data_IF_663891114256
#
_entry.id   IF_663891114256
#
_cell.length_a   1.000
_cell.length_b   1.000
_cell.length_c   1.000
_cell.angle_alpha   90.00
_cell.angle_beta   90.00
_cell.angle_gamma   90.00
#
_symmetry.space_group_name_H-M   'P 1'
#
loop_
_entity.id
_entity.type
_entity.pdbx_description
1 polymer ?
#
# COMPACT_ATOMS: atom_id res chain seq x y z
N UNK A 1 -18.95 -11.38 -12.51
CA UNK A 1 -18.36 -10.45 -13.28
C UNK A 1 -17.14 -11.29 -13.88
N UNK A 2 -16.50 -11.91 -14.50
CA UNK A 2 -15.18 -12.58 -15.30
C UNK A 2 -14.13 -12.24 -15.55
N UNK A 3 -13.15 -12.83 -14.89
CA UNK A 3 -11.88 -12.52 -14.78
C UNK A 3 -11.38 -12.20 -15.90
N UNK A 4 -10.65 -11.33 -17.00
CA UNK A 4 -10.01 -11.64 -18.36
C UNK A 4 -8.71 -12.06 -18.44
N UNK A 5 -7.63 -12.24 -17.43
CA UNK A 5 -6.26 -11.92 -17.74
C UNK A 5 -5.74 -11.17 -17.65
N UNK A 6 -4.64 -11.10 -18.66
CA UNK A 6 -3.64 -10.08 -18.88
C UNK A 6 -3.74 -9.37 -20.02
N UNK A 7 -4.24 -8.08 -19.04
CA UNK A 7 -4.17 -6.94 -19.90
C UNK A 7 -2.89 -5.95 -20.08
N UNK A 8 -2.78 -4.91 -21.02
CA UNK A 8 -2.05 -3.63 -21.24
C UNK A 8 -2.42 -2.61 -20.32
N UNK A 9 -1.52 -2.06 -19.42
CA UNK A 9 -1.84 -0.78 -18.31
C UNK A 9 -1.95 0.33 -19.59
N UNK A 10 -2.73 1.08 -19.29
CA UNK A 10 -3.67 1.64 -20.06
C UNK A 10 -2.76 2.91 -19.10
N UNK A 11 -1.72 3.56 -19.67
CA UNK A 11 -1.09 4.79 -19.77
C UNK A 11 -1.63 6.22 -19.64
N UNK A 12 -2.82 6.23 -20.10
CA UNK A 12 -3.61 7.63 -20.59
C UNK A 12 -4.11 8.50 -19.50
N UNK A 13 -3.63 9.63 -19.30
CA UNK A 13 -3.79 10.38 -17.88
C UNK A 13 -5.29 11.16 -18.04
N UNK A 14 -5.69 10.46 -17.56
CA UNK A 14 -7.74 11.38 -18.05
C UNK A 14 -7.42 11.91 -16.66
N UNK A 15 -8.08 12.96 -16.28
CA UNK A 15 -8.75 14.02 -15.51
C UNK A 15 -9.50 13.34 -14.39
N UNK A 16 -9.29 13.82 -12.98
CA UNK A 16 -10.34 12.73 -11.98
C UNK A 16 -12.10 12.69 -12.49
N UNK A 17 -12.82 14.08 -13.23
CA UNK A 17 -13.95 14.26 -13.68
C UNK A 17 -14.06 12.84 -14.86
N UNK A 18 -13.42 12.48 -15.28
CA UNK A 18 -13.15 11.60 -16.61
C UNK A 18 -13.35 10.16 -16.04
N UNK A 19 -12.30 10.06 -14.44
CA UNK A 19 -12.26 8.94 -14.15
C UNK A 19 -13.25 9.00 -13.30
N UNK A 20 -13.94 9.67 -12.81
CA UNK A 20 -15.14 9.41 -11.86
C UNK A 20 -16.46 9.27 -12.55
N UNK A 21 -16.79 9.69 -14.19
CA UNK A 21 -17.40 9.68 -14.73
C UNK A 21 -17.42 7.93 -15.13
N UNK A 22 -16.23 7.68 -15.16
CA UNK A 22 -16.67 6.39 -15.92
C UNK A 22 -16.15 5.11 -14.54
N UNK A 23 -16.11 5.37 -13.74
CA UNK A 23 -16.10 4.62 -12.44
C UNK A 23 -17.36 5.35 -11.46
N UNK A 24 -18.11 5.64 -12.17
CA UNK A 24 -19.30 6.22 -11.52
C UNK A 24 -20.42 5.64 -10.53
N UNK A 25 -19.92 3.99 -10.36
CA UNK A 25 -19.99 3.02 -9.59
C UNK A 25 -19.52 2.84 -8.01
N UNK A 26 -18.32 3.52 -8.27
CA UNK A 26 -17.54 4.09 -6.98
C UNK A 26 -18.18 4.95 -5.95
N UNK A 27 -18.33 5.18 -4.85
CA UNK A 27 -19.09 5.95 -3.93
C UNK A 27 -18.25 6.46 -2.96
N UNK A 28 -17.68 7.88 -2.33
CA UNK A 28 -17.31 8.20 -1.93
C UNK A 28 -15.97 7.58 -1.23
N UNK A 29 -15.12 6.65 -2.74
CA UNK A 29 -13.72 5.92 -2.48
C UNK A 29 -13.84 4.34 -2.13
N UNK A 30 -15.42 4.12 -1.92
CA UNK A 30 -16.02 2.61 -1.94
C UNK A 30 -16.71 1.96 -3.37
N UNK A 31 -16.38 0.97 -3.23
CA UNK A 31 -17.45 -0.32 -3.72
C UNK A 31 -17.49 -1.45 -3.15
N UNK A 32 -18.86 -1.75 -3.20
CA UNK A 32 -19.75 -3.29 -2.77
C UNK A 32 -20.09 -3.96 -3.56
N UNK A 33 -20.04 -5.41 -3.81
CA UNK A 33 -20.91 -5.69 -4.89
C UNK A 33 -22.64 -5.92 -4.42
N UNK A 34 -23.77 -5.87 -5.53
CA UNK A 34 -25.12 -5.76 -5.21
C UNK A 34 -25.36 -7.13 -5.55
N UNK A 35 -25.05 -8.15 -5.94
CA UNK A 35 -25.90 -9.21 -6.58
C UNK A 35 -24.86 -10.15 -5.99
N UNK A 36 -23.85 -10.19 -4.68
CA UNK A 36 -23.17 -11.30 -4.24
C UNK A 36 -22.81 -10.68 -3.13
N UNK A 37 -22.58 -11.70 -2.11
CA UNK A 37 -22.14 -11.13 -0.86
C UNK A 37 -20.38 -11.49 -0.71
N UNK A 38 -19.97 -10.49 -0.11
CA UNK A 38 -18.70 -10.08 -0.85
C UNK A 38 -17.45 -11.32 0.34
N UNK A 39 -15.96 -11.67 -0.36
CA UNK A 39 -15.68 -12.94 0.44
C UNK A 39 -14.75 -12.58 1.56
N UNK A 40 -14.36 -11.01 1.02
CA UNK A 40 -13.65 -10.25 2.17
C UNK A 40 -13.80 -8.19 1.54
N UNK A 41 -13.59 -7.75 2.78
CA UNK A 41 -13.91 -6.29 2.83
C UNK A 41 -12.15 -5.95 2.76
N UNK A 42 -12.11 -5.28 1.60
CA UNK A 42 -10.52 -4.68 1.39
C UNK A 42 -10.44 -3.20 1.93
N UNK A 43 -9.42 -3.04 2.98
CA UNK A 43 -8.38 -1.66 2.38
C UNK A 43 -7.59 -1.44 1.83
N UNK A 44 -7.30 -0.52 0.63
CA UNK A 44 -6.30 -0.11 -0.09
C UNK A 44 -5.84 0.44 0.27
N UNK A 45 -4.15 0.94 1.01
CA UNK A 45 -3.83 1.89 1.39
C UNK A 45 -2.68 2.14 -0.31
N UNK A 46 -2.58 3.66 0.23
CA UNK A 46 -1.67 4.11 -1.37
C UNK A 46 -0.99 5.59 -0.56
N UNK A 47 0.22 5.00 -0.14
CA UNK A 47 1.39 6.16 0.17
C UNK A 47 1.81 6.86 -0.71
N UNK A 48 1.54 8.25 -0.72
CA UNK A 48 2.04 9.58 -2.04
C UNK A 48 2.94 10.68 -1.54
N UNK A 49 3.48 11.25 -2.14
CA UNK A 49 3.57 12.68 -1.97
C UNK A 49 3.94 13.26 -3.65
N UNK A 50 3.43 13.91 -4.35
CA UNK A 50 3.68 14.53 -5.16
C UNK A 50 3.54 13.66 -6.06
N UNK A 51 2.48 13.12 -6.33
CA UNK A 51 2.46 11.45 -7.30
C UNK A 51 1.26 11.60 -7.68
N UNK A 52 0.72 13.12 -8.42
CA UNK A 52 -0.85 13.21 -8.56
C UNK A 52 -1.46 12.39 -10.00
N UNK A 53 -0.21 12.56 -11.47
CA UNK A 53 -0.34 11.85 -12.41
C UNK A 53 -0.33 10.20 -12.46
N UNK A 54 0.56 9.87 -11.42
CA UNK A 54 0.64 8.58 -11.50
C UNK A 54 -0.55 7.77 -10.61
N UNK A 55 -1.41 8.71 -9.78
CA UNK A 55 -2.37 8.46 -8.93
C UNK A 55 -3.45 8.37 -9.94
N UNK A 56 -3.62 9.18 -10.67
CA UNK A 56 -4.79 8.97 -12.21
C UNK A 56 -4.40 7.37 -12.92
N UNK A 57 -3.12 7.37 -13.31
CA UNK A 57 -2.78 6.18 -14.13
C UNK A 57 -3.08 5.05 -13.26
N UNK A 58 -2.64 5.22 -11.49
CA UNK A 58 -2.80 4.05 -11.02
C UNK A 58 -4.54 3.74 -10.94
N UNK A 59 -5.52 4.93 -10.71
CA UNK A 59 -6.93 4.69 -10.24
C UNK A 59 -7.74 3.75 -11.76
N UNK A 60 -6.88 4.45 -12.94
CA UNK A 60 -7.78 3.99 -14.01
C UNK A 60 -7.50 2.40 -14.60
N UNK A 61 -6.19 1.94 -13.86
CA UNK A 61 -6.06 0.75 -14.24
C UNK A 61 -6.58 -0.35 -13.16
N UNK A 62 -6.10 0.35 -11.60
CA UNK A 62 -6.65 -0.71 -10.44
C UNK A 62 -8.43 -0.85 -10.24
N UNK A 63 -8.64 -0.04 -10.68
CA UNK A 63 -10.37 -0.45 -10.20
C UNK A 63 -10.75 -1.02 -10.82
N UNK A 64 -10.99 -1.27 -12.37
CA UNK A 64 -11.33 -1.93 -13.34
C UNK A 64 -11.38 -3.57 -12.87
N UNK A 65 -9.69 -3.80 -12.34
CA UNK A 65 -8.90 -5.11 -12.15
C UNK A 65 -9.84 -5.50 -10.69
N UNK A 66 -9.91 -4.89 -9.61
CA UNK A 66 -10.56 -5.29 -8.26
C UNK A 66 -12.17 -5.25 -8.54
N UNK A 67 -12.50 -4.77 -9.27
CA UNK A 67 -13.96 -4.37 -9.42
C UNK A 67 -14.28 -5.65 -9.87
N UNK A 68 -13.79 -6.17 -11.03
CA UNK A 68 -13.99 -7.75 -11.81
C UNK A 68 -13.59 -8.84 -10.59
N UNK A 69 -13.16 -8.80 -9.26
CA UNK A 69 -12.84 -9.84 -8.77
C UNK A 69 -13.63 -9.87 -7.25
N UNK A 70 -15.03 -8.83 -7.22
CA UNK A 70 -16.02 -9.05 -7.02
C UNK A 70 -15.84 -8.73 -5.39
N UNK A 71 -14.96 -7.94 -4.67
CA UNK A 71 -14.68 -7.84 -3.40
C UNK A 71 -15.17 -6.49 -2.95
N UNK A 72 -15.62 -6.22 -1.85
CA UNK A 72 -15.76 -4.97 -1.15
C UNK A 72 -14.62 -4.36 -0.69
N UNK A 73 -14.05 -3.16 -1.45
CA UNK A 73 -13.26 -2.48 -1.47
C UNK A 73 -13.14 -1.06 -0.64
N UNK A 74 -12.26 -0.18 -0.12
CA UNK A 74 -12.40 1.22 0.13
C UNK A 74 -10.88 1.36 -0.04
N UNK A 75 -10.37 2.81 -1.35
CA UNK A 75 -9.26 2.91 -1.59
C UNK A 75 -8.85 4.43 -0.85
N UNK A 76 -7.52 4.19 0.23
CA UNK A 76 -7.53 4.95 0.95
C UNK A 76 -5.84 5.54 0.30
N UNK A 77 -6.04 6.95 0.05
CA UNK A 77 -4.28 7.65 -0.48
C UNK A 77 -4.15 8.19 0.58
N UNK A 78 -3.29 7.82 0.80
CA UNK A 78 -2.71 8.35 2.41
C UNK A 78 -1.33 9.81 1.71
N UNK A 79 -1.42 10.97 1.76
CA UNK A 79 -0.56 12.30 1.22
C UNK A 79 0.49 12.58 2.30
N UNK A 80 2.07 12.70 2.43
CA UNK A 80 2.74 13.34 3.08
C UNK A 80 2.58 15.18 2.28
N UNK A 81 2.65 15.53 3.65
CA UNK A 81 3.32 17.14 3.19
C UNK A 81 4.51 17.53 2.95
N UNK A 82 4.78 18.06 2.19
CA UNK A 82 6.56 18.40 1.57
C UNK A 82 7.07 18.79 2.98
N UNK A 83 8.58 18.82 2.27
CA UNK A 83 9.46 19.48 3.83
C UNK A 83 10.32 18.47 4.24
N UNK A 84 9.58 17.59 4.83
CA UNK A 84 10.74 16.32 5.72
C UNK A 84 10.95 15.19 4.66
N UNK A 85 11.89 14.14 4.80
CA UNK A 85 12.09 13.03 3.87
C UNK A 85 10.37 12.24 3.91
N UNK A 86 10.34 11.69 2.36
CA UNK A 86 9.18 10.70 2.42
C UNK A 86 9.61 9.66 3.35
N UNK A 87 8.50 9.24 3.93
CA UNK A 87 8.27 8.15 5.28
C UNK A 87 6.66 7.18 4.63
N UNK A 88 7.18 5.89 3.88
CA UNK A 88 6.39 5.21 3.53
C UNK A 88 5.48 4.88 4.65
N UNK A 89 6.77 4.20 5.48
CA UNK A 89 6.31 3.23 6.61
C UNK A 89 4.86 4.05 7.40
N UNK A 90 4.86 5.37 7.88
CA UNK A 90 4.04 6.19 8.34
C UNK A 90 2.97 6.33 7.94
N UNK A 91 3.13 6.40 6.71
CA UNK A 91 1.58 7.05 5.52
C UNK A 91 1.11 5.30 5.74
N UNK A 92 1.63 4.17 5.87
CA UNK A 92 0.62 2.60 5.52
C UNK A 92 -0.30 2.70 7.13
N UNK A 93 0.78 2.87 8.35
CA UNK A 93 0.16 2.94 9.39
C UNK A 93 -0.76 3.77 9.69
N UNK A 94 -0.80 4.95 8.60
CA UNK A 94 -1.99 5.92 8.97
C UNK A 94 -3.24 5.59 8.35
N UNK A 95 -3.03 4.71 6.50
CA UNK A 95 -4.05 4.35 6.14
C UNK A 95 -4.61 3.13 7.06
N UNK A 96 -4.16 2.49 7.44
CA UNK A 96 -4.51 1.33 8.35
C UNK A 96 -5.35 2.12 9.43
N UNK A 97 -4.84 2.80 10.13
CA UNK A 97 -6.04 3.43 11.61
C UNK A 97 -6.83 4.19 10.89
N UNK A 98 -6.58 4.66 9.67
CA UNK A 98 -7.82 5.54 9.49
C UNK A 98 -9.18 4.63 8.90
N UNK A 99 -8.88 3.34 8.12
CA UNK A 99 -9.40 2.64 7.53
C UNK A 99 -10.05 1.45 8.31
N UNK A 100 -9.50 1.42 9.91
CA UNK A 100 -9.87 0.79 10.73
C UNK A 100 -11.03 1.44 11.65
N UNK A 101 -11.29 2.89 11.53
CA UNK A 101 -12.13 3.61 11.98
C UNK A 101 -13.35 4.01 11.09
N UNK A 102 -13.42 3.70 9.51
CA UNK A 102 -14.65 3.26 8.68
C UNK A 102 -15.00 2.14 8.76
N UNK A 103 -14.84 1.20 9.07
CA UNK A 103 -15.18 -0.58 9.54
C UNK A 103 -14.06 -1.31 9.36
N UNK A 104 -14.51 -2.16 9.96
CA UNK A 104 -13.73 -3.77 10.34
C UNK A 104 -13.60 -4.15 8.89
N UNK A 105 -12.27 -4.05 8.15
CA UNK A 105 -11.84 -4.67 7.23
C UNK A 105 -11.65 -6.54 7.48
N UNK A 106 -10.95 -6.89 6.36
CA UNK A 106 -10.57 -8.66 6.42
C UNK A 106 -9.22 -8.27 5.94
N UNK A 107 -8.74 -7.64 5.44
CA UNK A 107 -7.62 -7.50 4.69
C UNK A 107 -7.23 -5.95 4.16
N UNK A 108 -5.88 -5.90 4.17
CA UNK A 108 -4.93 -4.85 3.78
C UNK A 108 -4.03 -5.06 2.71
N UNK A 109 -4.40 -4.26 1.80
CA UNK A 109 -3.98 -4.12 0.52
C UNK A 109 -2.47 -2.92 0.47
N UNK A 110 -1.18 -2.73 0.78
CA UNK A 110 -0.62 -1.73 0.49
C UNK A 110 -0.06 -2.01 -0.80
N UNK A 111 -0.09 -0.77 -1.01
CA UNK A 111 -0.31 -0.48 -2.77
C UNK A 111 1.06 0.67 -3.08
N UNK A 112 2.19 0.55 -3.95
CA UNK A 112 3.09 1.67 -4.44
C UNK A 112 2.66 1.55 -5.24
N UNK A 113 2.10 3.69 -5.40
CA UNK A 113 1.19 3.74 -6.77
C UNK A 113 1.79 4.06 -8.25
N UNK A 114 3.00 3.42 -8.31
CA UNK A 114 3.74 3.28 -9.52
C UNK A 114 4.21 1.76 -9.87
N UNK A 115 3.29 0.64 -9.25
CA UNK A 115 3.23 -0.76 -9.35
C UNK A 115 1.18 -1.17 -10.15
N UNK A 116 2.04 -1.35 -10.87
CA UNK A 116 0.35 -1.77 -11.60
C UNK A 116 0.50 -3.15 -11.93
N UNK A 117 -0.48 -4.22 -11.86
CA UNK A 117 -1.09 -5.39 -11.72
C UNK A 117 -1.25 -4.85 -13.36
N UNK A 118 -0.44 -6.01 -14.23
CA UNK A 118 -1.14 -6.82 -15.44
C UNK A 118 -2.05 -7.60 -15.89
N UNK A 119 -2.11 -8.22 -14.81
CA UNK A 119 -3.32 -9.46 -14.95
C UNK A 119 -4.55 -9.06 -13.46
N UNK A 120 -5.58 -9.56 -13.79
CA UNK A 120 -6.65 -9.41 -13.01
C UNK A 120 -6.78 -10.89 -12.03
N UNK A 121 -6.14 -11.77 -12.73
CA UNK A 121 -6.11 -13.21 -11.54
C UNK A 121 -4.74 -12.44 -10.43
N UNK A 122 -4.22 -12.22 -10.65
CA UNK A 122 -3.51 -11.03 -9.30
C UNK A 122 -4.58 -10.76 -7.87
N UNK A 123 -5.36 -11.76 -7.11
CA UNK A 123 -5.91 -11.76 -6.49
C UNK A 123 -5.63 -10.73 -5.39
N UNK A 124 -6.75 -9.35 -4.91
CA UNK A 124 -5.85 -8.50 -3.77
C UNK A 124 -7.25 -9.07 -2.51
N UNK A 125 -6.51 -10.75 -2.41
CA UNK A 125 -7.52 -10.83 -0.97
C UNK A 125 -6.27 -11.82 -0.34
N UNK A 126 -6.92 -11.93 0.98
CA UNK A 126 -6.16 -12.24 1.94
C UNK A 126 -5.84 -13.34 2.37
N UNK A 127 -5.04 -14.43 2.59
CA UNK A 127 -5.03 -15.95 3.48
C UNK A 127 -4.26 -15.84 4.15
N UNK A 128 -3.76 -17.54 4.72
CA UNK A 128 -3.19 -17.36 6.04
C UNK A 128 -1.67 -16.94 6.34
N UNK A 129 -1.20 -16.24 4.86
CA UNK A 129 0.33 -15.85 5.71
C UNK A 129 0.48 -14.72 4.52
N UNK A 130 0.82 -13.44 5.19
CA UNK A 130 0.83 -12.16 4.49
C UNK A 130 1.88 -12.37 2.90
N UNK A 131 1.28 -11.46 2.46
CA UNK A 131 1.76 -11.91 0.60
C UNK A 131 2.36 -10.71 -0.26
N UNK A 132 3.39 -11.40 -1.00
CA UNK A 132 3.86 -10.19 -2.18
C UNK A 132 3.19 -10.72 -3.12
N UNK A 133 2.11 -9.55 -3.85
CA UNK A 133 1.30 -9.56 -5.06
C UNK A 133 2.23 -9.35 -6.13
N UNK A 134 3.57 -8.05 -6.58
CA UNK A 134 4.29 -7.82 -7.40
C UNK A 134 5.27 -8.49 -7.22
N UNK A 135 5.45 -10.17 -7.75
CA UNK A 135 6.47 -10.78 -7.83
C UNK A 135 7.31 -10.73 -9.42
N UNK A 136 7.06 -9.99 -10.17
CA UNK A 136 7.26 -10.21 -11.29
C UNK A 136 7.13 -8.34 -12.00
N UNK A 137 8.10 -7.36 -11.63
CA UNK A 137 8.03 -5.92 -11.74
C UNK A 137 8.87 -5.56 -12.92
N UNK A 138 8.67 -4.76 -13.79
CA UNK A 138 8.90 -4.31 -14.85
C UNK A 138 10.84 -3.61 -14.85
N UNK A 139 10.64 -2.48 -13.78
CA UNK A 139 11.30 -1.96 -13.78
C UNK A 139 13.04 -3.33 -12.84
N UNK A 140 12.19 -4.41 -12.55
CA UNK A 140 13.35 -5.22 -12.46
C UNK A 140 13.28 -6.13 -13.46
N UNK A 141 13.04 -5.71 -14.56
CA UNK A 141 13.37 -6.88 -15.75
C UNK A 141 11.81 -8.04 -15.31
N UNK A 142 11.28 -7.90 -14.79
CA UNK A 142 10.01 -8.73 -14.77
C UNK A 142 11.00 -10.17 -13.75
N UNK A 143 11.71 -9.98 -12.79
CA UNK A 143 12.21 -10.69 -11.68
C UNK A 143 11.90 -10.51 -10.68
N UNK A 144 12.20 -11.33 -9.56
CA UNK A 144 11.94 -10.47 -7.94
C UNK A 144 13.57 -10.30 -7.91
N UNK A 145 13.73 -9.20 -6.91
CA UNK A 145 15.02 -9.00 -7.07
C UNK A 145 16.01 -9.55 -6.09
N UNK A 146 15.33 -10.54 -4.95
CA UNK A 146 15.94 -11.06 -4.25
C UNK A 146 14.98 -11.35 -3.46
N UNK A 147 15.48 -12.84 -3.08
CA UNK A 147 14.26 -14.04 -2.18
C UNK A 147 13.42 -13.18 -1.30
N UNK A 148 14.14 -12.52 -0.28
CA UNK A 148 13.46 -11.61 0.86
C UNK A 148 12.84 -10.25 0.54
N UNK A 149 12.53 -10.08 -0.60
CA UNK A 149 11.70 -8.80 -1.21
C UNK A 149 10.10 -8.66 -0.87
N UNK A 150 9.88 -7.85 -0.75
CA UNK A 150 8.92 -7.71 0.47
C UNK A 150 8.42 -6.04 0.13
N UNK A 151 7.82 -5.85 -1.21
CA UNK A 151 7.75 -4.47 -1.66
C UNK A 151 6.96 -4.55 -2.73
N UNK A 152 6.48 -3.54 -3.23
CA UNK A 152 5.20 -2.94 -4.57
C UNK A 152 4.06 -3.13 -4.03
N UNK A 153 2.93 -4.55 -4.46
CA UNK A 153 1.74 -4.69 -4.12
C UNK A 153 2.15 -6.00 -2.91
N UNK A 154 1.40 -5.01 -1.78
CA UNK A 154 1.92 -6.39 -0.67
C UNK A 154 0.64 -6.49 0.21
N UNK A 155 -0.06 -7.39 0.82
CA UNK A 155 -1.10 -7.94 1.29
C UNK A 155 -1.16 -8.75 2.98
N UNK A 156 -1.99 -8.40 3.93
CA UNK A 156 -1.66 -8.46 5.19
C UNK A 156 -3.50 -9.02 5.49
N UNK A 157 -3.93 -9.92 6.00
CA UNK A 157 -4.93 -10.08 7.35
C UNK A 157 -5.27 -8.60 7.87
N UNK A 158 -5.90 -8.28 8.83
CA UNK A 158 -5.75 -7.11 9.69
C UNK A 158 -5.00 -7.92 10.95
N UNK A 159 -5.27 -8.94 11.23
CA UNK A 159 -4.55 -9.31 12.76
C UNK A 159 -3.09 -9.72 12.50
N UNK A 160 -2.81 -10.04 11.32
CA UNK A 160 -1.37 -10.44 10.39
C UNK A 160 -0.68 -9.10 10.83
N UNK A 161 -1.17 -7.81 10.08
CA UNK A 161 -0.42 -6.30 9.94
C UNK A 161 -0.39 -6.14 11.55
N UNK A 162 -1.41 -6.39 12.46
CA UNK A 162 -1.54 -5.70 13.59
C UNK A 162 -0.18 -6.95 14.38
N UNK A 163 -0.16 -8.07 14.00
CA UNK A 163 0.63 -9.20 15.08
C UNK A 163 2.15 -8.64 14.27
N UNK A 164 2.68 -7.91 13.44
CA UNK A 164 4.31 -7.46 12.94
C UNK A 164 4.00 -5.58 13.44
N UNK A 165 3.47 -5.25 14.51
CA UNK A 165 3.31 -3.88 14.87
C UNK A 165 3.45 -3.37 13.46
N UNK A 166 2.60 -3.45 12.56
CA UNK A 166 2.45 -2.43 10.99
C UNK A 166 4.25 -2.13 10.66
N UNK A 167 4.07 -1.43 10.04
CA UNK A 167 5.25 -0.84 9.31
C UNK A 167 6.18 0.32 10.11
N UNK A 168 7.72 -0.09 10.16
CA UNK A 168 8.62 0.72 10.74
C UNK A 168 8.45 2.22 10.35
N UNK A 169 8.53 3.06 11.86
CA UNK A 169 8.44 4.92 11.44
C UNK A 169 9.55 5.58 11.33
N UNK A 170 10.70 4.75 11.61
CA UNK A 170 11.85 5.06 11.90
C UNK A 170 12.22 5.34 10.00
N UNK A 171 12.24 4.71 9.40
CA UNK A 171 12.70 4.44 7.62
C UNK A 171 12.19 6.11 6.55
N UNK A 172 12.88 7.23 6.69
CA UNK A 172 12.56 8.30 6.11
C UNK A 172 14.12 8.47 4.79
N UNK A 173 13.23 8.18 4.06
CA UNK A 173 13.64 8.82 2.53
C UNK A 173 13.70 6.70 1.97
N UNK A 174 14.25 6.60 0.52
CA UNK A 174 14.11 5.41 0.12
C UNK A 174 14.74 4.43 0.95
N UNK A 175 14.44 3.02 1.07
CA UNK A 175 15.55 1.52 1.46
C UNK A 175 15.13 1.14 2.70
N UNK A 176 14.47 -0.07 3.15
CA UNK A 176 15.31 -0.77 3.68
C UNK A 176 13.85 -1.31 4.76
N UNK A 177 13.26 -0.23 4.40
CA UNK A 177 12.01 -0.86 5.22
C UNK A 177 10.51 -1.85 4.73
N UNK A 178 10.78 -2.43 3.75
CA UNK A 178 10.17 -3.43 3.16
C UNK A 178 11.39 -4.52 3.30
N UNK A 179 12.20 -4.36 3.57
CA UNK A 179 13.33 -5.44 4.13
C UNK A 179 13.04 -5.73 5.69
N UNK A 180 12.73 -4.51 6.53
CA UNK A 180 12.16 -4.72 7.75
C UNK A 180 11.01 -5.28 7.97
N UNK A 181 10.12 -4.73 7.18
CA UNK A 181 8.42 -5.64 7.37
C UNK A 181 8.88 -7.15 6.89
N UNK A 182 9.34 -7.17 6.10
CA UNK A 182 9.84 -9.09 5.52
C UNK A 182 10.77 -9.57 6.59
N UNK A 183 11.39 -9.43 7.68
CA UNK A 183 12.03 -9.49 9.09
C UNK A 183 10.78 -9.31 9.87
N UNK A 184 9.83 -8.94 10.36
CA UNK A 184 8.99 -9.03 11.13
C UNK A 184 8.42 -10.10 10.86
N UNK A 185 7.98 -10.28 9.90
CA UNK A 185 6.98 -11.42 9.34
C UNK A 185 7.18 -12.39 9.26
N UNK A 186 8.40 -12.72 9.23
CA UNK A 186 9.49 -14.35 9.45
C UNK A 186 9.33 -14.07 10.99
N UNK A 187 10.00 -12.85 11.61
CA UNK A 187 10.00 -12.79 13.20
C UNK A 187 8.84 -13.31 14.15
N UNK A 188 7.42 -13.10 13.41
CA UNK A 188 6.41 -13.64 14.35
C UNK A 188 6.02 -15.01 13.73
N UNK A 189 6.89 -15.83 13.15
CA UNK A 189 6.40 -16.92 11.89
C UNK A 189 5.66 -17.42 11.02
N UNK A 190 5.08 -15.60 10.78
CA UNK A 190 4.74 -16.19 9.22
C UNK A 190 5.48 -16.49 8.04
N UNK A 191 5.03 -16.95 7.35
CA UNK A 191 5.99 -17.46 5.80
C UNK A 191 5.35 -16.16 4.95
N UNK A 192 6.23 -15.69 4.27
CA UNK A 192 6.21 -14.69 2.64
C UNK A 192 5.30 -15.63 1.75
N UNK A 193 4.12 -15.57 1.69
CA UNK A 193 3.43 -15.89 0.22
C UNK A 193 3.74 -15.04 -1.10
N UNK A 194 3.50 -16.02 -2.21
CA UNK A 194 3.51 -15.15 -3.50
C UNK A 194 2.06 -16.01 -4.54
N UNK A 195 1.54 -14.92 -5.07
CA UNK A 195 0.79 -15.40 -5.90
C UNK A 195 1.26 -16.71 -7.06
N UNK A 196 1.04 -17.34 -7.58
CA UNK A 196 1.25 -18.40 -9.08
C UNK A 196 1.92 -17.62 -9.99
N UNK A 197 3.08 -18.06 -9.86
CA UNK A 197 4.26 -17.22 -11.07
C UNK A 197 3.85 -16.83 -12.22
N UNK A 198 2.92 -17.51 -12.76
CA UNK A 198 2.40 -17.24 -14.27
C UNK A 198 1.67 -15.55 -13.81
N UNK A 199 0.85 -15.19 -12.81
CA UNK A 199 0.30 -14.33 -12.74
C UNK A 199 0.89 -13.07 -12.15
N UNK A 200 2.05 -12.93 -11.40
CA UNK A 200 2.74 -12.17 -10.90
C UNK A 200 3.12 -10.57 -11.86
N UNK A 201 2.92 -10.69 -12.84
CA UNK A 201 3.40 -9.43 -13.65
C UNK A 201 2.61 -8.11 -13.38
N UNK A 202 3.49 -7.29 -13.49
CA UNK A 202 3.24 -5.88 -12.69
C UNK A 202 4.51 -4.70 -13.56
N UNK A 203 3.67 -3.73 -14.41
CA UNK A 203 4.04 -2.69 -15.03
C UNK A 203 4.67 -1.76 -14.29
N UNK A 204 5.62 -0.60 -14.53
CA UNK A 204 6.00 0.10 -13.59
C UNK A 204 5.97 1.83 -14.40
N UNK A 205 5.04 2.81 -13.55
CA UNK A 205 4.83 4.26 -14.12
C UNK A 205 6.32 4.56 -13.42
N UNK A 206 6.76 5.72 -14.49
CA UNK A 206 8.07 6.27 -14.57
C UNK A 206 7.58 7.31 -13.60
N UNK A 207 8.41 7.71 -12.54
CA UNK A 207 8.78 9.19 -11.61
C UNK A 207 10.22 9.13 -11.02
N UNK A 208 10.18 10.75 -10.58
CA UNK A 208 11.53 10.77 -10.57
C UNK A 208 12.07 9.94 -8.74
N UNK A 209 13.13 9.50 -8.77
CA UNK A 209 13.40 8.47 -7.37
C UNK A 209 13.04 9.63 -6.57
N UNK A 210 12.62 8.83 -5.15
CA UNK A 210 12.79 9.86 -4.08
C UNK A 210 14.57 9.87 -3.56
N UNK A 211 14.98 10.74 -2.55
CA UNK A 211 15.98 10.92 -2.21
C UNK A 211 16.48 9.56 -1.02
N UNK A 212 17.20 9.03 -1.07
CA UNK A 212 17.74 7.74 -0.67
C UNK A 212 18.06 8.41 1.19
N UNK A 213 17.61 7.31 1.94
CA UNK A 213 17.53 7.32 3.37
C UNK A 213 19.32 6.98 3.58
N UNK A 214 20.00 8.19 4.25
CA UNK A 214 21.05 8.17 4.64
C UNK A 214 21.09 6.67 6.12
N UNK A 215 20.31 7.02 6.68
CA UNK A 215 20.33 6.31 8.17
C UNK A 215 19.94 4.77 8.34
N UNK A 216 19.26 4.30 6.82
CA UNK A 216 18.76 3.13 6.72
C UNK A 216 19.56 2.01 7.14
N UNK A 217 20.52 1.88 6.59
CA UNK A 217 21.66 0.65 7.23
C UNK A 217 21.81 1.02 9.27
N UNK A 218 21.64 1.98 9.93
CA UNK A 218 21.58 2.46 10.90
C UNK A 218 20.34 1.86 11.46
N UNK A 219 19.65 2.08 10.74
CA UNK A 219 17.73 1.72 11.66
C UNK A 219 17.87 -0.06 11.15
N UNK A 220 18.41 -0.65 10.17
CA UNK A 220 18.18 -1.94 10.13
C UNK A 220 19.13 -2.38 11.10
N UNK A 221 20.14 -2.07 11.54
CA UNK A 221 20.92 -3.04 12.40
C UNK A 221 20.41 -2.67 13.66
N UNK A 222 19.55 -2.20 13.97
CA UNK A 222 19.37 -2.14 15.58
C UNK A 222 17.88 -2.35 15.13
N UNK A 223 17.00 -2.50 13.87
CA UNK A 223 15.91 -3.03 14.03
C UNK A 223 15.56 -4.23 14.56
N UNK A 224 15.93 -5.04 14.68
CA UNK A 224 15.32 -6.56 15.80
C UNK A 224 15.62 -6.15 17.45
N UNK A 225 16.03 -4.89 17.59
CA UNK A 225 16.25 -4.41 19.22
C UNK A 225 14.53 -3.69 18.98
N UNK A 226 14.56 -2.72 18.25
CA UNK A 226 13.13 -1.75 18.76
C UNK A 226 11.93 -1.73 18.20
N UNK A 227 11.76 -3.03 17.03
CA UNK A 227 10.36 -3.52 16.27
C UNK A 227 8.98 -3.22 16.91
N UNK A 228 9.33 -3.73 18.12
CA UNK A 228 8.44 -3.91 19.23
C UNK A 228 7.76 -2.49 20.05
N UNK A 229 8.81 -1.59 19.53
CA UNK A 229 8.28 0.00 19.87
C UNK A 229 8.70 1.05 18.81
N UNK A 230 8.68 0.66 17.63
CA UNK A 230 8.91 1.45 16.19
C UNK A 230 7.57 0.74 15.40
N UNK A 231 6.44 0.73 15.63
CA UNK A 231 5.23 0.36 14.32
C UNK A 231 4.12 1.27 14.75
N UNK A 232 3.01 0.44 14.18
CA UNK A 232 1.79 0.80 14.30
C UNK A 232 1.07 1.50 15.63
N UNK A 233 1.37 0.68 16.83
CA UNK A 233 1.41 1.59 17.97
C UNK A 233 2.07 2.07 18.76
N UNK A 234 3.03 2.37 18.13
CA UNK A 234 4.01 3.73 18.53
C UNK A 234 3.47 5.02 17.84
N UNK A 235 3.09 5.24 17.22
CA UNK A 235 2.43 6.50 16.38
C UNK A 235 1.60 7.65 17.20
N UNK A 236 0.87 7.20 18.54
CA UNK A 236 0.42 8.11 19.18
C UNK A 236 1.41 9.04 19.87
N UNK A 237 2.13 8.62 20.11
CA UNK A 237 3.32 9.47 21.24
C UNK A 237 3.81 10.77 20.43
N UNK A 238 3.26 11.29 19.93
CA UNK A 238 3.80 12.72 19.37
C UNK A 238 3.83 13.41 17.37
N UNK A 239 3.48 12.13 16.73
CA UNK A 239 3.29 12.08 15.66
C UNK A 239 2.79 12.01 14.24
N UNK A 240 1.57 11.85 14.98
CA UNK A 240 0.36 11.64 14.33
C UNK A 240 -0.59 13.02 13.96
N UNK A 241 -0.53 13.74 13.13
CA UNK A 241 -1.21 14.65 13.12
C UNK A 241 -1.99 14.41 11.28
N UNK A 242 -3.43 14.62 11.59
CA UNK A 242 -3.80 14.17 10.31
C UNK A 242 -4.43 15.77 10.12
N UNK A 243 -3.94 16.88 9.01
CA UNK A 243 -4.60 18.10 8.45
C UNK A 243 -5.70 17.92 7.91
N UNK A 244 -5.98 16.49 6.65
CA UNK A 244 -7.14 17.18 6.28
C UNK A 244 -7.36 15.50 5.76
N UNK A 245 -9.00 15.83 5.94
CA UNK A 245 -9.80 13.99 5.33
C UNK A 245 -10.55 14.16 4.48
N UNK A 246 -11.10 13.95 3.27
CA UNK A 246 -11.72 14.28 2.36
C UNK A 246 -12.26 12.49 1.80
N UNK A 247 -13.44 12.22 2.09
CA UNK A 247 -14.52 11.34 0.85
C UNK A 247 -14.21 12.09 -0.54
N UNK A 248 -13.44 11.59 -1.26
CA UNK A 248 -13.34 12.08 -2.77
C UNK A 248 -14.54 10.97 -3.27
N UNK A 249 -14.52 10.87 -4.86
CA UNK A 249 -15.62 10.08 -5.98
C UNK A 249 -14.98 8.78 -5.32
N UNK A 250 -13.73 8.30 -6.08
CA UNK A 250 -12.71 7.64 -6.17
C UNK A 250 -12.15 6.67 -5.12
N UNK A 251 -11.60 7.65 -4.01
CA UNK A 251 -10.85 7.17 -2.77
C UNK A 251 -10.83 7.98 -1.84
N UNK A 252 -10.47 7.76 -0.51
CA UNK A 252 -10.79 8.69 0.45
C UNK A 252 -9.14 9.44 0.45
N UNK A 253 -8.86 10.35 0.55
CA UNK A 253 -7.99 10.97 0.42
C UNK A 253 -7.71 11.55 2.05
N UNK A 254 -6.31 11.89 2.57
CA UNK A 254 -6.10 11.83 4.03
C UNK A 254 -4.12 12.21 3.78
N UNK A 255 -4.34 13.79 4.22
CA UNK A 255 -3.71 14.41 4.01
C UNK A 255 -2.90 14.53 5.59
N UNK A 256 -1.56 14.11 5.45
CA UNK A 256 -0.92 14.39 6.76
C UNK A 256 0.37 14.92 7.15
N UNK A 257 0.87 15.32 8.11
CA UNK A 257 1.63 15.69 8.16
C UNK A 257 3.07 14.79 9.11
N UNK A 258 4.72 14.91 8.73
CA UNK A 258 4.88 14.22 9.79
C UNK A 258 6.68 14.97 10.48
N UNK A 259 6.14 15.08 11.39
CA UNK A 259 7.33 15.72 12.39
C UNK A 259 8.82 14.77 12.37
N UNK A 260 9.58 14.66 11.46
CA UNK A 260 10.66 13.95 11.42
C UNK A 260 11.71 14.14 12.59
N UNK A 261 11.47 15.34 13.36
CA UNK A 261 12.67 15.55 14.51
C UNK A 261 11.68 14.81 15.27
N UNK A 262 10.73 14.92 16.04
CA UNK A 262 9.86 14.00 16.82
C UNK A 262 9.98 12.42 16.75
N UNK A 263 9.77 12.20 15.64
CA UNK A 263 10.16 10.66 15.36
C UNK A 263 11.39 10.17 15.48
N UNK A 264 12.34 10.50 15.23
CA UNK A 264 13.61 10.31 15.70
C UNK A 264 13.87 10.04 16.76
N UNK A 265 13.34 10.87 17.71
CA UNK A 265 13.73 10.77 19.84
C UNK A 265 13.20 9.98 20.41
N UNK A 266 12.36 8.88 19.42
CA UNK A 266 12.00 7.53 20.22
C UNK A 266 12.81 6.59 20.62
N UNK A 267 14.15 7.21 19.68
CA UNK A 267 15.76 6.00 20.09
C UNK A 267 16.28 6.74 20.21
#
# INVERSE_FOLDING_TARGET
MVLVGREPLNRTLFDHKTLSTVFGFMKKGHFKPKNCSPYQKTAVVVPIRDREPQLRIFLNNFIPRIYRQQLEFTIYVVEQTPGNLFNKGMLINTGFIEAMKDMKYDCIVIHDVDVLAEDDRILYTCGDNPAQLSTKIQKYGYRIPYERSFGGIVIFSTEQFEAINGYPNQFFGWGGEDDEVSSRVRRVHYKLSRPFHQYGHCGSVQHQKATRGTDRYKITRISESIWKKDGLFDLFDHAYTILEKQRKSLYVWIYRDIDMKKVRQVF
#
